data_IF_063584296277
#
_entry.id   IF_063584296277
#
_cell.length_a   1.000
_cell.length_b   1.000
_cell.length_c   1.000
_cell.angle_alpha   90.00
_cell.angle_beta   90.00
_cell.angle_gamma   90.00
#
_symmetry.space_group_name_H-M   'P 1'
#
loop_
_entity.id
_entity.type
_entity.pdbx_description
1 polymer ?
#
# COMPACT_ATOMS: atom_id res chain seq x y z
N UNK A 1 6.90 -6.41 -44.33
CA UNK A 1 7.03 -6.08 -42.74
C UNK A 1 5.72 -6.75 -42.09
N UNK A 2 6.28 -7.55 -40.73
CA UNK A 2 5.29 -8.42 -40.49
C UNK A 2 4.01 -7.57 -39.28
N UNK A 3 3.14 -6.55 -39.83
CA UNK A 3 2.22 -5.43 -38.94
C UNK A 3 1.52 -5.97 -38.20
N UNK A 4 0.88 -7.25 -37.43
CA UNK A 4 0.61 -7.84 -36.49
C UNK A 4 1.83 -7.59 -35.26
N UNK A 5 2.80 -7.92 -35.85
CA UNK A 5 4.53 -8.02 -34.67
C UNK A 5 4.47 -6.84 -34.06
N UNK A 6 4.64 -5.18 -35.04
CA UNK A 6 4.69 -3.92 -34.59
C UNK A 6 3.69 -3.89 -33.75
N UNK A 7 2.53 -4.03 -33.85
CA UNK A 7 1.21 -3.91 -33.05
C UNK A 7 1.62 -4.37 -31.69
N UNK A 8 1.92 -5.85 -32.15
CA UNK A 8 2.10 -6.69 -30.58
C UNK A 8 3.14 -5.77 -29.63
N UNK A 9 4.16 -5.60 -29.96
CA UNK A 9 5.33 -5.08 -29.67
C UNK A 9 4.85 -3.88 -28.36
N UNK A 10 3.93 -2.67 -29.69
CA UNK A 10 3.76 -1.15 -28.84
C UNK A 10 2.31 -1.39 -27.62
N UNK A 11 1.93 -2.49 -28.09
CA UNK A 11 0.58 -2.92 -26.92
C UNK A 11 1.66 -3.14 -25.65
N UNK A 12 2.93 -4.18 -25.78
CA UNK A 12 3.40 -4.26 -24.30
C UNK A 12 3.97 -3.06 -23.92
N UNK A 13 4.96 -2.26 -24.94
CA UNK A 13 5.43 -1.29 -24.11
C UNK A 13 4.57 -0.14 -23.65
N UNK A 14 3.62 0.29 -24.19
CA UNK A 14 2.10 0.85 -23.43
C UNK A 14 2.14 0.29 -21.96
N UNK A 15 1.83 -1.11 -22.06
CA UNK A 15 1.51 -1.84 -20.80
C UNK A 15 2.62 -1.81 -19.78
N UNK A 16 3.85 -1.84 -20.52
CA UNK A 16 4.92 -1.56 -19.29
C UNK A 16 5.10 -0.45 -18.42
N UNK A 17 4.70 0.79 -19.61
CA UNK A 17 4.75 2.38 -18.85
C UNK A 17 3.56 2.52 -18.42
N UNK A 18 2.36 1.61 -18.16
CA UNK A 18 1.76 1.72 -17.41
C UNK A 18 1.41 1.46 -16.04
N UNK A 19 2.31 0.37 -16.60
CA UNK A 19 2.49 -0.79 -14.74
C UNK A 19 3.49 0.18 -13.90
N UNK A 20 4.39 0.69 -14.53
CA UNK A 20 5.79 1.44 -14.01
C UNK A 20 5.11 2.77 -13.12
N UNK A 21 4.17 3.44 -14.18
CA UNK A 21 3.44 4.71 -13.43
C UNK A 21 2.38 4.48 -12.52
N UNK A 22 2.25 3.64 -12.36
CA UNK A 22 0.97 3.06 -11.75
C UNK A 22 1.59 2.47 -10.56
N UNK A 23 2.95 1.54 -10.54
CA UNK A 23 3.75 1.48 -8.54
C UNK A 23 4.39 2.67 -8.53
N UNK A 24 4.70 3.75 -9.18
CA UNK A 24 4.97 4.65 -8.84
C UNK A 24 3.88 5.49 -8.23
N UNK A 25 2.84 5.70 -8.62
CA UNK A 25 1.54 6.86 -7.80
C UNK A 25 1.42 6.02 -6.57
N UNK A 26 0.73 4.87 -6.68
CA UNK A 26 0.45 4.29 -5.50
C UNK A 26 1.70 4.19 -4.28
N UNK A 27 2.95 3.74 -4.81
CA UNK A 27 3.75 3.95 -3.43
C UNK A 27 3.68 5.62 -2.95
N UNK A 28 3.69 6.79 -3.44
CA UNK A 28 3.35 7.56 -3.04
C UNK A 28 2.78 7.84 -2.08
N UNK A 29 1.29 8.23 -2.91
CA UNK A 29 0.21 7.52 -2.08
C UNK A 29 0.33 6.91 -0.76
N UNK A 30 1.07 5.96 -0.81
CA UNK A 30 0.55 4.80 0.47
C UNK A 30 1.58 5.87 1.57
N UNK A 31 2.85 6.57 1.05
CA UNK A 31 3.90 7.09 1.82
C UNK A 31 3.31 8.75 2.52
N UNK A 32 2.20 8.95 1.75
CA UNK A 32 1.39 10.29 2.31
C UNK A 32 0.50 9.94 3.17
N UNK A 33 -0.50 8.96 3.05
CA UNK A 33 -0.97 8.39 3.88
C UNK A 33 -0.22 7.74 5.31
N UNK A 34 0.05 7.32 5.57
CA UNK A 34 1.36 6.84 6.38
C UNK A 34 1.69 8.00 7.13
N UNK A 35 2.13 9.21 6.62
CA UNK A 35 2.10 10.30 7.99
C UNK A 35 0.99 10.51 8.28
N UNK A 36 0.18 10.80 7.73
CA UNK A 36 -1.59 10.90 8.10
C UNK A 36 -1.71 9.97 9.58
N UNK A 37 -1.33 8.62 9.15
CA UNK A 37 -1.45 7.42 10.45
C UNK A 37 -0.46 7.53 11.24
N UNK A 38 0.49 8.77 11.26
CA UNK A 38 1.53 8.72 12.01
C UNK A 38 1.07 9.75 13.04
N UNK A 39 0.58 10.57 12.60
CA UNK A 39 -0.19 11.86 13.44
C UNK A 39 -1.53 11.68 13.73
N UNK A 40 -2.39 10.40 13.58
CA UNK A 40 -3.63 10.16 14.12
C UNK A 40 -2.87 9.14 15.20
N UNK A 41 -1.53 8.38 15.54
CA UNK A 41 -1.50 7.27 16.58
C UNK A 41 -0.83 8.30 17.03
N UNK A 42 -0.05 9.41 16.98
CA UNK A 42 0.23 10.50 18.50
C UNK A 42 -0.84 10.69 19.25
N UNK A 43 -1.58 11.80 18.32
CA UNK A 43 -2.40 12.81 18.57
C UNK A 43 -3.78 12.09 19.09
N UNK A 44 -4.50 11.23 18.73
CA UNK A 44 -5.29 10.37 18.77
C UNK A 44 -5.23 9.26 20.00
N UNK A 45 -4.09 8.71 20.07
CA UNK A 45 -3.25 7.56 20.82
C UNK A 45 -2.67 7.53 22.19
N UNK A 46 -1.69 8.21 22.03
CA UNK A 46 -0.97 8.63 22.79
C UNK A 46 -1.36 10.23 23.20
N UNK A 47 -2.10 11.39 22.70
CA UNK A 47 -1.81 12.38 23.42
C UNK A 47 -3.47 12.68 23.84
N UNK A 48 -4.24 12.00 23.15
CA UNK A 48 -5.72 11.82 23.75
C UNK A 48 -6.31 13.09 23.32
N UNK A 49 -5.88 14.03 22.48
CA UNK A 49 -6.64 15.15 22.06
C UNK A 49 -7.57 15.07 21.31
N UNK A 50 -7.71 14.48 20.23
CA UNK A 50 -8.85 14.33 19.29
C UNK A 50 -9.99 12.62 19.31
N UNK A 51 -9.25 11.49 20.42
CA UNK A 51 -10.09 10.58 20.79
C UNK A 51 -9.86 10.27 21.93
N UNK A 52 -10.81 8.97 22.50
CA UNK A 52 -10.39 8.74 24.17
C UNK A 52 -8.74 8.21 23.87
N UNK A 53 -8.16 8.87 24.88
CA UNK A 53 -6.42 8.09 25.28
C UNK A 53 -6.46 6.86 25.18
N UNK A 54 -5.90 5.91 24.64
CA UNK A 54 -5.55 4.67 24.41
C UNK A 54 -4.68 4.11 23.54
N UNK A 55 -3.40 3.97 24.92
CA UNK A 55 -2.19 3.53 24.26
C UNK A 55 -1.74 2.69 23.31
N UNK A 56 -2.57 1.24 23.37
CA UNK A 56 -2.61 0.34 22.18
C UNK A 56 -2.98 0.46 20.82
N UNK A 57 -4.17 1.93 21.02
CA UNK A 57 -4.26 2.36 19.22
C UNK A 57 -3.45 3.44 18.95
N UNK A 58 -2.39 3.85 19.89
CA UNK A 58 -1.15 4.60 19.49
C UNK A 58 -0.01 3.54 18.99
N UNK A 59 0.12 2.94 19.48
CA UNK A 59 1.01 1.61 19.44
C UNK A 59 0.94 0.92 17.51
N UNK A 60 -0.21 0.82 17.67
CA UNK A 60 -0.94 0.33 16.99
C UNK A 60 -1.13 1.22 15.33
N UNK A 61 -1.25 2.38 15.57
CA UNK A 61 -1.29 3.28 14.52
C UNK A 61 0.20 3.56 14.14
N UNK A 62 1.17 3.32 14.59
CA UNK A 62 2.46 3.75 14.62
C UNK A 62 3.08 2.60 13.72
N UNK A 63 3.04 1.64 14.33
CA UNK A 63 2.97 0.15 13.59
C UNK A 63 2.87 0.28 11.84
N UNK A 64 1.43 0.52 11.81
CA UNK A 64 0.30 0.51 10.39
C UNK A 64 1.01 1.57 9.07
N UNK A 65 1.75 2.82 10.19
CA UNK A 65 2.32 4.02 9.85
C UNK A 65 3.77 3.08 9.12
N UNK A 66 4.34 2.49 9.97
CA UNK A 66 5.95 1.77 9.22
C UNK A 66 5.41 0.78 7.99
N UNK A 67 4.76 0.15 8.11
CA UNK A 67 4.07 -1.01 7.55
C UNK A 67 3.59 -0.33 6.07
N UNK A 68 2.82 0.52 6.15
CA UNK A 68 2.31 1.56 4.82
C UNK A 68 3.76 2.20 4.31
N UNK A 69 4.61 2.75 4.93
CA UNK A 69 5.74 3.51 4.52
C UNK A 69 6.63 2.95 3.92
N UNK A 70 6.98 1.40 4.73
CA UNK A 70 7.90 0.47 3.66
C UNK A 70 7.20 -0.39 2.59
N UNK A 71 5.92 -0.41 2.42
CA UNK A 71 5.58 -0.68 1.39
C UNK A 71 5.23 0.09 0.13
N UNK A 72 5.34 1.58 0.38
CA UNK A 72 5.28 2.52 -0.29
C UNK A 72 6.53 2.52 -0.83
N UNK A 73 7.54 3.05 -0.23
CA UNK A 73 9.06 2.69 -0.58
C UNK A 73 9.57 1.45 -1.71
N UNK A 74 9.01 0.04 -1.07
CA UNK A 74 8.84 -1.29 -1.92
C UNK A 74 8.69 -0.59 -3.52
N UNK A 75 7.26 -0.50 -3.57
CA UNK A 75 6.92 0.19 -5.20
C UNK A 75 7.11 0.87 -5.85
N UNK A 76 8.17 2.26 -5.15
CA UNK A 76 8.80 3.22 -5.81
C UNK A 76 10.02 2.34 -6.21
N UNK A 77 10.59 1.68 -5.08
CA UNK A 77 11.94 0.98 -5.64
C UNK A 77 12.04 -0.15 -6.93
N UNK A 78 10.44 -0.48 -6.88
CA UNK A 78 10.27 -2.05 -7.43
C UNK A 78 9.43 -1.58 -8.84
N UNK A 79 9.25 -0.08 -9.24
CA UNK A 79 8.72 0.75 -10.36
C UNK A 79 8.78 -0.11 -11.63
N UNK A 80 10.52 0.19 -12.01
CA UNK A 80 10.74 -0.35 -13.17
C UNK A 80 11.37 -1.82 -13.22
N UNK A 81 10.83 -2.72 -12.47
CA UNK A 81 10.96 -4.25 -12.56
C UNK A 81 10.06 -4.88 -12.90
N UNK A 82 10.25 -5.66 -13.88
CA UNK A 82 9.59 -6.51 -14.07
C UNK A 82 8.99 -7.73 -13.71
N UNK A 83 9.90 -7.72 -12.44
CA UNK A 83 9.73 -8.64 -11.27
C UNK A 83 8.39 -8.99 -10.41
N UNK A 84 7.71 -9.49 -10.44
CA UNK A 84 6.51 -10.08 -9.07
C UNK A 84 7.19 -9.56 -7.76
N UNK A 85 8.37 -9.30 -7.73
CA UNK A 85 9.03 -9.63 -5.81
C UNK A 85 8.29 -8.47 -4.92
N UNK A 86 8.37 -7.33 -5.92
CA UNK A 86 8.00 -6.15 -5.16
C UNK A 86 6.66 -5.95 -4.59
N UNK A 87 5.60 -6.73 -6.02
CA UNK A 87 4.34 -6.93 -5.54
C UNK A 87 3.83 -8.05 -4.51
N UNK A 88 4.62 -9.22 -4.52
CA UNK A 88 4.36 -9.79 -2.93
C UNK A 88 4.73 -9.51 -2.16
N UNK A 89 6.53 -8.39 -2.23
CA UNK A 89 6.31 -7.93 -0.77
C UNK A 89 5.28 -7.05 -0.12
N UNK A 90 5.27 -6.28 -0.90
CA UNK A 90 3.86 -5.16 -0.47
C UNK A 90 2.52 -5.75 -0.53
N UNK A 91 1.96 -6.41 -1.17
CA UNK A 91 0.87 -8.02 -0.63
C UNK A 91 1.24 -8.37 0.67
N UNK A 92 2.46 -9.11 1.21
CA UNK A 92 2.67 -9.57 2.33
C UNK A 92 2.43 -8.77 3.46
N UNK A 93 3.14 -7.12 3.21
CA UNK A 93 3.26 -6.48 4.31
C UNK A 93 1.74 -6.09 4.84
N UNK A 94 1.09 -5.78 3.55
CA UNK A 94 -0.43 -5.07 3.36
C UNK A 94 -1.31 -6.57 4.08
N UNK A 95 -0.95 -7.80 4.03
CA UNK A 95 -1.48 -8.83 4.73
C UNK A 95 -1.77 -8.50 6.49
N UNK A 96 -0.06 -7.98 6.65
CA UNK A 96 0.19 -7.81 8.39
C UNK A 96 -0.32 -6.46 8.78
N UNK A 97 -0.18 -5.57 7.79
CA UNK A 97 -1.29 -4.42 8.21
C UNK A 97 -2.65 -4.35 8.64
N UNK A 98 -3.24 -5.22 7.38
CA UNK A 98 -4.67 -5.49 7.38
C UNK A 98 -5.38 -5.94 8.94
N UNK A 99 -4.25 -7.57 9.40
CA UNK A 99 -4.40 -7.84 10.32
C UNK A 99 -4.39 -7.01 11.98
N UNK A 100 -3.55 -6.10 11.62
CA UNK A 100 -3.09 -5.43 12.84
C UNK A 100 -4.31 -4.35 12.39
N UNK A 101 -4.88 -3.64 11.93
CA UNK A 101 -6.14 -2.46 11.42
C UNK A 101 -7.55 -3.57 12.07
N UNK A 102 -7.61 -4.52 11.86
CA UNK A 102 -8.79 -5.26 12.96
C UNK A 102 -8.53 -5.49 14.18
N UNK A 103 -7.27 -5.69 14.72
CA UNK A 103 -7.04 -5.62 16.39
C UNK A 103 -6.76 -4.73 17.00
N UNK A 104 -6.57 -3.41 15.32
CA UNK A 104 -6.43 -2.03 16.67
C UNK A 104 -8.06 -1.08 16.21
N UNK A 105 -9.02 -2.23 15.91
CA UNK A 105 -10.03 -1.79 14.96
C UNK A 105 -11.38 -1.48 16.24
N UNK A 106 -11.09 -1.58 17.39
CA UNK A 106 -12.07 -1.24 18.81
C UNK A 106 -11.39 -0.09 18.91
N UNK A 107 -11.06 0.51 18.21
CA UNK A 107 -10.83 2.17 18.75
C UNK A 107 -10.07 3.05 17.11
N UNK A 108 -10.48 4.16 18.09
CA UNK A 108 -10.48 5.24 17.16
C UNK A 108 -11.16 5.25 15.52
N UNK A 109 -10.97 3.84 14.88
CA UNK A 109 -11.59 3.71 13.32
C UNK A 109 -10.67 2.97 13.11
N UNK A 110 -9.96 2.42 13.22
CA UNK A 110 -8.48 1.65 12.88
C UNK A 110 -8.81 0.43 12.31
N UNK A 111 -9.97 0.04 12.09
CA UNK A 111 -10.65 -0.93 11.10
C UNK A 111 -10.71 -0.70 9.80
N UNK A 112 -10.98 0.76 9.90
CA UNK A 112 -10.88 1.58 8.31
C UNK A 112 -9.65 1.54 7.24
N UNK A 113 -8.42 1.34 8.18
CA UNK A 113 -7.23 1.59 7.54
C UNK A 113 -6.78 0.33 7.03
N UNK A 114 -7.37 -1.03 8.45
CA UNK A 114 -6.71 -2.55 7.99
C UNK A 114 -8.15 -2.72 6.25
N UNK A 115 -9.04 -2.32 6.66
CA UNK A 115 -9.72 -2.56 5.62
C UNK A 115 -9.20 -2.26 3.90
N UNK A 116 -8.73 -0.94 4.33
CA UNK A 116 -8.08 -0.48 2.91
C UNK A 116 -6.68 -0.67 2.84
N UNK A 117 -5.39 -1.07 3.38
CA UNK A 117 -4.37 -2.20 3.69
C UNK A 117 -4.88 -3.65 2.42
N UNK A 118 -5.87 -4.19 2.80
CA UNK A 118 -6.15 -5.60 1.86
C UNK A 118 -6.70 -4.94 0.53
N UNK A 119 -7.22 -3.63 0.76
CA UNK A 119 -8.10 -3.60 -0.77
C UNK A 119 -6.59 -3.10 -1.59
N UNK A 120 -5.93 -2.74 -1.36
CA UNK A 120 -4.39 -2.11 -1.75
C UNK A 120 -3.63 -3.47 -1.76
N UNK A 121 -3.16 -4.34 -1.08
CA UNK A 121 -2.49 -5.22 -1.24
C UNK A 121 -3.02 -6.04 -2.54
N UNK A 122 -4.73 -6.60 -1.81
CA UNK A 122 -5.02 -7.59 -3.24
C UNK A 122 -5.36 -6.89 -4.23
N UNK A 123 -5.69 -5.42 -4.56
CA UNK A 123 -6.34 -5.04 -5.94
C UNK A 123 -4.57 -5.16 -7.09
N UNK A 124 -3.60 -4.47 -6.04
CA UNK A 124 -2.34 -4.41 -6.48
C UNK A 124 -2.19 -5.97 -7.14
N UNK A 125 -2.32 -6.98 -6.41
CA UNK A 125 -1.40 -8.37 -6.84
C UNK A 125 -2.48 -8.78 -7.99
N UNK A 126 -4.06 -9.09 -7.81
CA UNK A 126 -4.52 -9.13 -9.10
C UNK A 126 -4.09 -8.49 -10.13
N UNK A 127 -3.87 -7.13 -9.73
CA UNK A 127 -4.10 -6.32 -11.30
C UNK A 127 -2.79 -7.14 -12.52
N UNK A 128 -1.57 -6.97 -11.30
CA UNK A 128 -0.40 -7.37 -11.94
C UNK A 128 -0.58 -8.84 -12.67
N UNK A 129 -0.90 -9.86 -12.04
CA UNK A 129 -1.53 -11.19 -12.70
C UNK A 129 -1.90 -11.36 -13.90
N UNK A 130 -2.66 -9.99 -14.20
CA UNK A 130 -3.74 -10.19 -15.25
C UNK A 130 -3.31 -9.40 -16.77
N UNK A 131 -1.96 -8.44 -16.06
CA UNK A 131 -1.42 -7.60 -16.84
C UNK A 131 -0.02 -7.99 -17.51
N UNK A 132 0.49 -9.29 -16.59
CA UNK A 132 1.34 -10.22 -17.65
C UNK A 132 0.75 -10.85 -18.75
#
# INVERSE_FOLDING_TARGET
MNIKAKYTNLRDERRGIIMRVTKLVIGILMIVYSVWLFIQGLLGGFLGIIADKNMLAGILGILLCGLFMASGIVYISTENSDGLGGDIAGFAMMIVAGTLGFFGGTYAGLIWTGILALIIGIGFFVWHLKTR
#
